data_IF_232329865220
#
_entry.id   IF_232329865220
#
_cell.length_a   1.000
_cell.length_b   1.000
_cell.length_c   1.000
_cell.angle_alpha   90.00
_cell.angle_beta   90.00
_cell.angle_gamma   90.00
#
_symmetry.space_group_name_H-M   'P 1'
#
loop_
_entity.id
_entity.type
_entity.pdbx_description
1 polymer ?
#
# COMPACT_ATOMS: atom_id res chain seq x y z
N UNK A 1 -10.73 4.22 -10.44
CA UNK A 1 -11.65 3.71 -11.16
C UNK A 1 -12.20 2.92 -11.31
N UNK A 2 -13.95 3.12 -11.99
CA UNK A 2 -14.60 1.71 -11.71
C UNK A 2 -15.34 1.55 -13.07
N UNK A 3 -14.13 0.61 -13.92
CA UNK A 3 -14.81 0.16 -14.86
C UNK A 3 -15.20 -1.19 -14.97
N UNK A 4 -16.42 -1.83 -15.06
CA UNK A 4 -16.87 -3.34 -15.11
C UNK A 4 -15.93 -4.15 -15.75
N UNK A 5 -14.89 -3.68 -16.67
CA UNK A 5 -13.70 -4.41 -17.37
C UNK A 5 -12.89 -4.60 -16.19
N UNK A 6 -11.94 -3.47 -15.44
CA UNK A 6 -11.14 -3.81 -15.06
C UNK A 6 -11.10 -4.33 -13.73
N UNK A 7 -12.48 -4.30 -13.01
CA UNK A 7 -13.36 -5.00 -11.60
C UNK A 7 -13.29 -6.56 -12.31
N UNK A 8 -13.63 -7.08 -13.47
CA UNK A 8 -13.86 -8.29 -14.02
C UNK A 8 -12.48 -9.25 -13.94
N UNK A 9 -11.35 -8.58 -14.54
CA UNK A 9 -10.25 -9.15 -14.98
C UNK A 9 -9.16 -8.61 -13.81
N UNK A 10 -9.48 -8.00 -12.77
CA UNK A 10 -8.30 -7.80 -11.91
C UNK A 10 -8.20 -8.94 -11.45
N UNK A 11 -9.17 -9.50 -10.75
CA UNK A 11 -8.93 -10.79 -9.37
C UNK A 11 -8.34 -12.25 -10.30
N UNK A 12 -8.58 -12.40 -11.77
CA UNK A 12 -7.96 -13.65 -11.89
C UNK A 12 -6.23 -13.02 -12.79
N UNK A 13 -6.30 -11.71 -12.97
CA UNK A 13 -4.65 -11.11 -13.34
C UNK A 13 -3.89 -10.96 -12.29
N UNK A 14 -4.10 -10.52 -11.22
CA UNK A 14 -3.50 -10.20 -9.63
C UNK A 14 -3.26 -12.23 -9.15
N UNK A 15 -4.09 -12.85 -9.07
CA UNK A 15 -3.35 -14.91 -9.33
C UNK A 15 -2.81 -14.99 -10.12
N UNK A 16 -2.75 -14.90 -11.08
CA UNK A 16 -2.21 -15.72 -12.53
C UNK A 16 -0.89 -14.90 -12.06
N UNK A 17 -0.61 -13.35 -12.07
CA UNK A 17 0.62 -12.58 -11.28
C UNK A 17 1.30 -13.16 -10.11
N UNK A 18 0.81 -13.08 -8.93
CA UNK A 18 0.74 -13.96 -7.89
C UNK A 18 1.25 -15.14 -8.36
N UNK A 19 1.08 -16.14 -8.83
CA UNK A 19 1.41 -17.66 -9.11
C UNK A 19 2.95 -17.49 -9.76
N UNK A 20 2.85 -16.36 -10.76
CA UNK A 20 4.15 -16.26 -11.55
C UNK A 20 5.30 -15.59 -11.07
N UNK A 21 5.09 -14.57 -9.71
CA UNK A 21 5.53 -14.17 -8.97
C UNK A 21 6.34 -14.90 -7.89
N UNK A 22 5.83 -16.49 -7.44
CA UNK A 22 6.57 -17.60 -6.45
C UNK A 22 7.12 -18.09 -7.63
N UNK A 23 6.27 -18.44 -9.01
CA UNK A 23 7.18 -19.05 -10.11
C UNK A 23 8.67 -18.45 -9.82
N UNK A 24 9.30 -17.23 -10.00
CA UNK A 24 10.49 -16.66 -10.26
C UNK A 24 11.05 -16.63 -9.08
N UNK A 25 10.50 -16.19 -7.92
CA UNK A 25 11.04 -16.53 -6.45
C UNK A 25 11.76 -17.94 -6.65
N UNK A 26 10.77 -19.10 -7.08
CA UNK A 26 11.37 -20.64 -7.08
C UNK A 26 12.46 -20.77 -7.91
N UNK A 27 12.22 -20.03 -9.25
CA UNK A 27 13.47 -20.49 -10.34
C UNK A 27 15.02 -20.00 -10.47
N UNK A 28 15.07 -18.45 -9.13
CA UNK A 28 16.43 -18.02 -9.00
C UNK A 28 17.25 -18.39 -8.45
N UNK A 29 16.81 -19.62 -8.14
CA UNK A 29 18.20 -20.59 -7.42
C UNK A 29 18.92 -21.25 -8.86
N UNK A 30 18.67 -21.26 -9.65
CA UNK A 30 19.16 -22.15 -11.15
C UNK A 30 19.04 -21.20 -12.82
N UNK A 31 18.02 -20.51 -12.49
CA UNK A 31 17.71 -19.28 -14.10
C UNK A 31 17.75 -17.77 -13.66
N UNK A 32 17.52 -16.85 -14.36
CA UNK A 32 17.16 -15.69 -13.71
C UNK A 32 16.25 -15.47 -13.36
N UNK A 33 15.58 -14.50 -12.19
CA UNK A 33 14.77 -14.33 -11.07
C UNK A 33 15.17 -14.14 -9.75
N UNK A 34 14.61 -14.46 -8.89
CA UNK A 34 14.55 -14.61 -7.11
C UNK A 34 14.11 -13.70 -6.99
N UNK A 35 14.37 -13.61 -5.60
CA UNK A 35 13.56 -12.93 -4.51
C UNK A 35 12.68 -11.46 -4.68
N UNK A 36 14.08 -10.82 -5.32
CA UNK A 36 13.59 -9.04 -5.91
C UNK A 36 12.86 -8.97 -6.84
N UNK A 37 12.64 -9.68 -7.58
CA UNK A 37 12.11 -9.39 -9.28
C UNK A 37 10.37 -9.90 -8.57
N UNK A 38 10.49 -11.27 -8.38
CA UNK A 38 9.13 -12.08 -7.16
C UNK A 38 8.62 -10.96 -6.68
N UNK A 39 9.06 -10.28 -5.64
CA UNK A 39 8.92 -9.30 -5.00
C UNK A 39 7.83 -8.15 -5.95
N UNK A 40 8.52 -7.31 -6.42
CA UNK A 40 8.15 -6.47 -7.30
C UNK A 40 6.55 -7.11 -8.48
N UNK A 41 6.96 -8.41 -8.96
CA UNK A 41 5.53 -8.60 -9.30
C UNK A 41 4.62 -8.89 -8.37
N UNK A 42 4.39 -9.55 -7.81
CA UNK A 42 3.49 -9.29 -6.41
C UNK A 42 3.29 -7.99 -5.85
N UNK A 43 3.95 -6.93 -6.05
CA UNK A 43 3.67 -5.64 -5.23
C UNK A 43 2.90 -5.20 -6.46
N UNK A 44 2.77 -5.49 -7.80
CA UNK A 44 2.18 -4.79 -8.77
C UNK A 44 1.32 -5.60 -8.79
N UNK A 45 0.83 -7.27 -8.81
CA UNK A 45 -0.48 -7.70 -8.45
C UNK A 45 -1.11 -7.12 -7.83
N UNK A 46 -0.65 -6.43 -6.44
CA UNK A 46 -1.78 -5.64 -5.29
C UNK A 46 -2.09 -4.98 -6.12
N UNK A 47 -0.88 -3.84 -6.55
CA UNK A 47 -1.32 -2.71 -6.97
C UNK A 47 -2.87 -2.52 -7.98
N UNK A 48 -2.62 -3.55 -9.06
CA UNK A 48 -3.83 -3.55 -10.19
C UNK A 48 -5.32 -4.09 -8.98
N UNK A 49 -4.86 -5.00 -8.22
CA UNK A 49 -6.07 -5.27 -7.26
C UNK A 49 -6.28 -3.76 -6.99
N UNK A 50 -5.72 -3.32 -5.87
CA UNK A 50 -6.14 -1.69 -5.59
C UNK A 50 -6.58 -0.66 -6.32
N UNK A 51 -5.93 -0.77 -7.71
CA UNK A 51 -6.93 0.02 -8.73
C UNK A 51 -8.11 -0.38 -8.83
N UNK A 52 -8.37 -1.65 -9.02
CA UNK A 52 -9.41 -2.19 -9.08
C UNK A 52 -10.27 -2.31 -7.99
N UNK A 53 -10.57 -2.44 -6.58
CA UNK A 53 -10.89 -2.49 -5.64
C UNK A 53 -11.02 -1.36 -4.29
N UNK A 54 -9.48 -0.61 -4.68
CA UNK A 54 -9.39 0.87 -3.63
C UNK A 54 -8.28 0.00 -2.16
N UNK A 55 -7.29 0.98 -1.40
CA UNK A 55 -6.93 0.28 -0.26
C UNK A 55 -7.59 -0.36 0.31
N UNK A 56 -8.46 0.05 1.05
CA UNK A 56 -9.29 -1.02 1.88
C UNK A 56 -9.43 -2.41 1.50
N UNK A 57 -9.73 -3.13 -0.01
CA UNK A 57 -9.53 -3.90 -0.55
C UNK A 57 -8.12 -5.14 -0.16
N UNK A 58 -7.15 -3.96 -0.40
CA UNK A 58 -5.38 -4.44 -1.00
C UNK A 58 -5.18 -4.95 1.34
N UNK A 59 -5.99 -3.77 2.08
CA UNK A 59 -5.37 -3.98 3.60
C UNK A 59 -6.04 -5.20 4.00
N UNK A 60 -7.23 -5.91 3.68
CA UNK A 60 -8.16 -6.96 3.54
C UNK A 60 -7.01 -7.91 3.42
N UNK A 61 -6.68 -8.07 1.92
CA UNK A 61 -6.03 -9.07 1.40
C UNK A 61 -4.56 -9.37 2.06
N UNK A 62 -4.16 -8.19 2.53
CA UNK A 62 -3.01 -8.43 3.24
C UNK A 62 -3.23 -8.98 4.93
N UNK A 63 -3.27 -10.04 5.65
CA UNK A 63 -3.27 -10.48 7.10
C UNK A 63 -2.11 -9.61 7.75
N UNK A 64 -0.92 -8.95 7.78
CA UNK A 64 -0.09 -8.77 8.19
C UNK A 64 0.26 -6.70 7.70
N UNK A 65 0.59 -6.34 8.45
CA UNK A 65 0.96 -5.05 8.30
C UNK A 65 2.15 -5.20 7.28
N UNK A 66 2.27 -4.27 5.82
CA UNK A 66 3.47 -4.74 5.11
C UNK A 66 4.78 -3.98 5.59
N UNK A 67 5.05 -3.35 6.60
CA UNK A 67 5.67 -3.24 7.21
C UNK A 67 6.46 -4.44 8.15
N UNK A 68 5.52 -5.12 8.84
CA UNK A 68 5.65 -6.18 9.37
C UNK A 68 5.97 -7.14 8.79
N UNK A 69 5.43 -7.38 7.41
CA UNK A 69 5.72 -8.53 5.94
C UNK A 69 7.12 -8.20 6.02
N UNK A 70 7.83 -7.01 6.06
CA UNK A 70 9.04 -6.45 5.40
C UNK A 70 10.09 -6.62 6.69
N UNK A 71 9.38 -6.52 7.51
CA UNK A 71 10.39 -7.05 8.94
C UNK A 71 10.58 -8.34 9.18
N UNK A 72 9.40 -9.29 8.59
CA UNK A 72 9.89 -10.58 8.88
C UNK A 72 10.99 -10.96 7.45
N UNK A 73 10.91 -10.60 6.69
CA UNK A 73 11.47 -11.00 6.13
C UNK A 73 13.01 -10.38 5.95
N UNK A 74 13.12 -9.43 6.29
CA UNK A 74 14.35 -9.26 6.71
C UNK A 74 14.96 -9.74 7.93
N UNK A 75 14.44 -10.57 8.66
CA UNK A 75 14.38 -11.05 9.90
C UNK A 75 15.40 -12.55 9.28
N UNK A 76 13.97 -12.66 8.00
CA UNK A 76 14.19 -14.57 7.62
C UNK A 76 16.04 -14.33 6.74
N UNK A 77 16.19 -13.55 6.36
CA UNK A 77 17.27 -12.87 5.07
C UNK A 77 18.33 -13.11 6.33
N UNK A 78 18.48 -12.36 7.56
CA UNK A 78 19.83 -11.96 8.54
C UNK A 78 20.10 -13.70 8.94
N UNK A 79 18.65 -14.64 9.36
CA UNK A 79 18.98 -15.73 9.74
C UNK A 79 19.70 -16.81 8.90
N UNK A 80 19.37 -16.63 7.45
CA UNK A 80 19.69 -17.59 6.39
C UNK A 80 21.69 -17.49 6.67
N UNK A 81 21.93 -16.20 6.41
CA UNK A 81 23.24 -16.04 6.75
C UNK A 81 24.08 -16.44 7.74
N UNK A 82 23.19 -16.18 8.84
CA UNK A 82 23.78 -16.48 10.27
C UNK A 82 24.00 -17.80 10.47
N UNK A 83 23.25 -19.04 10.00
CA UNK A 83 23.29 -20.65 9.83
C UNK A 83 24.47 -20.50 9.24
N UNK A 84 24.88 -20.26 8.13
CA UNK A 84 26.40 -20.53 7.82
C UNK A 84 27.55 -20.17 8.33
N UNK A 85 27.13 -19.35 9.77
CA UNK A 85 28.41 -19.18 10.78
C UNK A 85 28.42 -20.41 11.65
N UNK A 86 27.33 -20.99 11.85
CA UNK A 86 27.00 -22.25 12.96
C UNK A 86 27.71 -23.01 12.11
N UNK A 87 27.51 -23.15 11.14
CA UNK A 87 28.58 -24.52 10.45
C UNK A 87 30.11 -24.23 10.32
N UNK A 88 30.78 -22.83 10.44
CA UNK A 88 31.72 -22.97 10.49
C UNK A 88 32.50 -22.14 9.19
N UNK A 89 31.77 -22.20 8.17
CA UNK A 89 31.87 -21.42 6.60
C UNK A 89 31.61 -20.01 6.54
N UNK A 90 32.40 -19.14 5.97
CA UNK A 90 32.13 -18.05 5.69
C UNK A 90 30.13 -17.92 5.59
N UNK A 91 30.53 -16.26 6.37
CA UNK A 91 28.81 -15.92 5.97
C UNK A 91 28.27 -15.52 4.68
N UNK A 92 26.81 -16.01 4.37
CA UNK A 92 26.60 -16.05 3.30
C UNK A 92 26.59 -17.17 2.31
N UNK A 93 27.89 -18.47 2.82
CA UNK A 93 28.01 -19.64 2.07
C UNK A 93 26.33 -20.33 1.57
N UNK A 94 26.00 -20.36 0.68
CA UNK A 94 25.14 -20.90 0.54
C UNK A 94 25.37 -22.93 1.04
N UNK A 95 23.97 -23.15 1.64
CA UNK A 95 24.26 -24.37 2.42
C UNK A 95 23.21 -25.20 1.50
N UNK A 96 23.51 -26.52 1.28
CA UNK A 96 22.36 -27.32 0.30
C UNK A 96 22.77 -28.32 1.61
N UNK A 97 21.00 -29.15 1.45
CA UNK A 97 20.75 -30.24 2.23
C UNK A 97 19.90 -31.05 1.38
N UNK A 98 19.87 -31.87 1.07
CA UNK A 98 19.41 -33.40 0.16
C UNK A 98 18.39 -33.93 1.26
N UNK A 99 16.84 -33.34 2.05
CA UNK A 99 15.62 -34.66 2.33
C UNK A 99 15.19 -34.53 1.34
N UNK A 100 14.67 -36.09 2.22
CA UNK A 100 13.58 -37.46 0.97
C UNK A 100 12.12 -37.29 1.72
N UNK A 101 11.86 -35.97 0.67
CA UNK A 101 10.25 -35.48 1.03
C UNK A 101 9.46 -36.28 0.30
N UNK A 102 8.31 -37.46 0.37
CA UNK A 102 7.54 -38.50 0.01
C UNK A 102 8.37 -39.46 -1.15
N UNK A 103 9.68 -39.83 -0.43
CA UNK A 103 10.18 -40.52 -0.80
C UNK A 103 11.22 -40.34 -2.24
N UNK A 104 11.37 -38.53 -2.76
CA UNK A 104 11.84 -37.71 -3.84
C UNK A 104 12.77 -37.12 -2.90
N UNK A 105 14.34 -37.01 -3.37
CA UNK A 105 15.09 -36.32 -2.65
C UNK A 105 15.06 -34.52 -3.42
N UNK A 106 15.04 -33.41 -2.29
CA UNK A 106 14.05 -32.17 -2.78
C UNK A 106 15.57 -31.33 -2.27
N UNK A 107 16.97 -31.29 -3.32
CA UNK A 107 17.75 -30.10 -3.37
C UNK A 107 17.30 -28.79 -2.52
N UNK A 108 17.23 -28.60 -0.85
CA UNK A 108 16.92 -27.01 -0.73
C UNK A 108 18.22 -26.73 -0.43
N UNK A 109 18.57 -25.26 -0.58
CA UNK A 109 19.65 -24.29 -0.53
C UNK A 109 18.97 -23.23 0.37
N UNK A 110 19.83 -22.54 1.63
CA UNK A 110 19.74 -21.53 2.59
C UNK A 110 19.56 -20.54 1.32
N UNK A 111 19.70 -20.47 0.09
CA UNK A 111 19.61 -19.65 -1.05
C UNK A 111 18.15 -18.84 -1.31
N UNK A 112 17.32 -20.21 -1.26
CA UNK A 112 15.74 -20.18 -1.45
C UNK A 112 15.09 -19.55 -0.16
N UNK A 113 15.30 -19.26 1.10
CA UNK A 113 15.62 -18.87 2.15
C UNK A 113 15.66 -17.46 2.57
N UNK A 114 16.82 -17.02 1.98
CA UNK A 114 17.68 -15.71 1.76
C UNK A 114 16.62 -15.01 0.57
N UNK A 115 16.25 -15.67 -0.79
CA UNK A 115 15.71 -14.97 -1.80
C UNK A 115 14.27 -14.80 -1.01
N UNK A 116 13.95 -15.80 -0.40
CA UNK A 116 12.71 -15.74 0.43
C UNK A 116 12.25 -14.21 1.43
N UNK A 117 13.46 -13.99 2.01
CA UNK A 117 13.61 -12.99 2.80
C UNK A 117 13.05 -11.79 1.69
N UNK A 118 14.50 -11.76 0.96
CA UNK A 118 14.32 -10.64 0.10
C UNK A 118 13.36 -10.61 -0.55
N UNK A 119 12.68 -11.25 -1.14
CA UNK A 119 10.74 -11.36 -1.47
C UNK A 119 9.94 -10.53 -0.98
N UNK A 120 9.78 -10.91 0.78
CA UNK A 120 9.03 -10.32 1.34
C UNK A 120 9.43 -8.68 1.80
N UNK A 121 10.93 -8.49 1.89
CA UNK A 121 11.32 -7.16 2.22
C UNK A 121 10.94 -6.32 0.69
N UNK A 122 10.77 -6.98 -0.10
CA UNK A 122 10.50 -5.73 -1.29
C UNK A 122 9.71 -5.86 -1.47
N UNK A 123 8.46 -7.06 -1.52
CA UNK A 123 7.03 -6.79 -1.37
C UNK A 123 6.42 -5.60 -0.06
N UNK A 124 7.06 -6.13 1.06
CA UNK A 124 6.37 -5.04 2.48
C UNK A 124 6.48 -3.58 2.16
N UNK A 125 7.71 -2.98 1.70
CA UNK A 125 7.93 -2.51 1.40
C UNK A 125 7.39 -1.21 -0.05
N UNK A 126 7.27 -2.19 -0.70
CA UNK A 126 7.06 -1.25 -2.04
C UNK A 126 5.06 -1.21 -1.76
N UNK A 127 4.53 -2.30 -1.33
CA UNK A 127 3.18 -2.39 -0.60
C UNK A 127 3.25 -1.14 0.35
N UNK A 128 4.13 -0.93 1.31
CA UNK A 128 3.76 -0.04 2.29
C UNK A 128 3.41 1.52 1.68
N UNK A 129 4.52 1.64 0.76
CA UNK A 129 4.87 3.02 -0.01
C UNK A 129 3.65 3.84 -0.93
N UNK A 130 3.47 2.64 -1.58
CA UNK A 130 2.09 2.65 -2.53
C UNK A 130 0.88 3.00 -1.68
N UNK A 131 0.39 1.98 -0.98
CA UNK A 131 -0.23 2.41 0.28
C UNK A 131 -0.62 3.63 1.33
N UNK A 132 0.67 3.97 1.81
CA UNK A 132 1.56 5.19 2.37
C UNK A 132 0.52 6.67 1.11
N UNK A 133 1.12 6.32 -0.65
CA UNK A 133 0.72 7.93 -0.90
C UNK A 133 -0.93 7.71 -1.08
N UNK A 134 -1.11 6.78 -1.30
CA UNK A 134 -2.88 7.01 -1.39
C UNK A 134 -3.52 7.27 -0.54
N UNK A 135 -3.04 7.27 1.04
CA UNK A 135 -3.69 7.72 2.23
C UNK A 135 -3.68 9.25 2.40
N UNK A 136 -2.08 9.83 1.14
CA UNK A 136 -2.20 11.35 1.55
C UNK A 136 -3.28 12.00 0.73
N UNK A 137 -3.72 11.28 -0.20
CA UNK A 137 -4.49 11.54 -1.41
C UNK A 137 -6.26 11.99 -0.86
N UNK A 138 -6.31 11.23 0.37
CA UNK A 138 -7.86 11.41 1.27
C UNK A 138 -7.68 12.65 1.89
N UNK A 139 -6.94 13.18 2.79
CA UNK A 139 -6.26 13.89 3.65
C UNK A 139 -6.45 15.31 2.97
N UNK A 140 -6.48 15.99 1.97
CA UNK A 140 -6.85 17.06 1.72
C UNK A 140 -7.74 18.09 1.69
N UNK A 141 -8.03 18.80 2.83
CA UNK A 141 -9.22 19.83 3.27
C UNK A 141 -10.47 19.19 3.74
N UNK A 142 -10.80 19.65 5.24
CA UNK A 142 -11.51 19.89 5.70
C UNK A 142 -12.49 21.30 5.34
N UNK A 143 -13.35 21.47 4.93
CA UNK A 143 -14.25 22.61 4.91
C UNK A 143 -14.61 23.91 5.84
N UNK A 144 -14.22 23.00 7.00
CA UNK A 144 -14.62 23.61 8.35
C UNK A 144 -14.53 24.86 8.82
N UNK A 145 -13.48 25.55 7.92
CA UNK A 145 -13.06 26.61 8.30
C UNK A 145 -13.46 27.88 7.32
N UNK A 146 -14.13 27.56 6.04
CA UNK A 146 -15.31 28.34 5.58
C UNK A 146 -16.52 28.38 6.04
N UNK A 147 -17.20 27.53 7.39
CA UNK A 147 -18.41 27.73 7.67
C UNK A 147 -18.28 28.64 9.08
N UNK A 148 -17.09 28.85 9.91
CA UNK A 148 -17.00 30.02 11.13
C UNK A 148 -16.78 31.12 10.98
N UNK A 149 -17.02 31.81 9.48
CA UNK A 149 -16.92 33.52 9.72
C UNK A 149 -18.90 33.57 9.94
N UNK A 150 -18.11 34.80 11.07
CA UNK A 150 -19.63 34.83 11.49
C UNK A 150 -20.43 35.60 10.90
N UNK A 151 -22.32 35.24 10.76
CA UNK A 151 -23.06 36.12 10.25
C UNK A 151 -22.52 37.58 10.04
N UNK A 152 -22.06 38.44 8.84
CA UNK A 152 -22.21 39.87 8.85
C UNK A 152 -23.70 40.63 9.33
N UNK A 153 -23.71 40.90 10.68
CA UNK A 153 -24.67 41.54 11.47
C UNK A 153 -25.23 42.69 10.63
N UNK A 154 -26.59 42.57 10.07
CA UNK A 154 -26.95 43.48 9.14
C UNK A 154 -27.28 44.38 10.01
N UNK A 155 -26.35 45.48 9.48
CA UNK A 155 -26.83 47.00 9.98
C UNK A 155 -27.64 47.57 9.96
N UNK A 156 -28.41 48.15 10.94
CA UNK A 156 -29.84 47.98 10.56
C UNK A 156 -30.29 49.31 9.60
N UNK A 157 -30.53 49.41 8.57
CA UNK A 157 -30.75 50.88 7.70
C UNK A 157 -31.60 51.62 8.64
N UNK A 158 -30.88 52.70 8.99
CA UNK A 158 -31.62 53.61 10.36
C UNK A 158 -32.90 54.70 9.28
N UNK A 159 -34.01 54.15 10.41
CA UNK A 159 -35.04 54.67 9.49
C UNK A 159 -35.40 56.09 8.97
N UNK A 160 -36.15 55.78 7.88
CA UNK A 160 -37.11 57.08 7.34
C UNK A 160 -37.67 58.24 8.43
N UNK A 161 -37.06 59.06 8.99
CA UNK A 161 -37.93 60.29 10.25
C UNK A 161 -39.14 60.37 9.13
N UNK A 162 -40.53 60.24 9.42
CA UNK A 162 -41.74 60.72 8.71
C UNK A 162 -40.97 62.77 9.64
N UNK A 163 -40.65 63.52 8.32
CA UNK A 163 -41.51 64.39 8.56
C UNK A 163 -42.94 64.99 8.13
N UNK A 164 -43.34 64.97 9.78
CA UNK A 164 -45.00 65.39 9.71
C UNK A 164 -45.09 66.56 8.91
N UNK A 165 -45.93 67.07 8.46
CA UNK A 165 -46.86 67.90 8.33
C UNK A 165 -46.33 69.42 9.24
N UNK A 166 -45.69 70.08 8.23
CA UNK A 166 -46.35 71.29 9.16
C UNK A 166 -47.34 71.90 8.02
N UNK A 167 -48.34 72.64 8.56
CA UNK A 167 -49.50 73.30 8.23
C UNK A 167 -49.05 74.73 7.03
N UNK A 168 -49.93 75.30 6.21
CA UNK A 168 -49.38 76.40 5.48
C UNK A 168 -50.53 77.35 6.28
N UNK A 169 -50.12 78.16 6.63
CA UNK A 169 -50.50 79.72 6.98
C UNK A 169 -50.72 80.46 5.91
N UNK A 170 -51.84 80.89 5.45
CA UNK A 170 -51.89 82.34 4.90
C UNK A 170 -51.81 83.50 5.82
N UNK A 171 -51.77 84.28 4.80
CA UNK A 171 -52.15 86.06 5.70
C UNK A 171 -50.89 86.57 4.65
N UNK A 172 -51.77 87.43 3.54
CA UNK A 172 -51.49 88.85 3.49
C UNK A 172 -50.41 89.57 2.13
#
# INVERSE_FOLDING_TARGET
MNTLILRTVAPALTALMLLFSVFVLLRGHNEPGGGFIGGLIAASALAIYGIAFGVGAVRRALRFHPMAIAGAGLFLATLSGLLSILFGVPFMTGLWVYPRILGLEVPLATVISFDLGVYLVVLGSIVSIALALEQDSETEIPDAEVAQAPPLEQVPLRGKRRRRDRQPRETR
#
